data_IF_684579718675
#
_entry.id   IF_684579718675
#
_cell.length_a   1.000
_cell.length_b   1.000
_cell.length_c   1.000
_cell.angle_alpha   90.00
_cell.angle_beta   90.00
_cell.angle_gamma   90.00
#
_symmetry.space_group_name_H-M   'P 1'
#
loop_
_entity.id
_entity.type
_entity.pdbx_description
1 polymer ?
#
# COMPACT_ATOMS: atom_id res chain seq x y z
N UNK A 1 8.83 -6.13 -18.70
CA UNK A 1 8.29 -5.11 -18.26
C UNK A 1 6.83 -5.43 -19.26
N UNK A 2 6.06 -5.53 -17.89
CA UNK A 2 4.30 -5.86 -18.14
C UNK A 2 3.65 -4.87 -18.56
N UNK A 3 3.39 -4.10 -19.43
CA UNK A 3 2.65 -2.99 -19.62
C UNK A 3 0.97 -3.69 -20.15
N UNK A 4 1.20 -4.50 -20.68
CA UNK A 4 -0.50 -5.39 -20.07
C UNK A 4 -1.33 -4.67 -18.75
N UNK A 5 -0.45 -4.97 -17.76
CA UNK A 5 -0.81 -5.14 -16.66
C UNK A 5 -0.99 -3.55 -16.51
N UNK A 6 -0.23 -2.60 -16.95
CA UNK A 6 -0.20 -1.27 -16.43
C UNK A 6 -1.40 -0.41 -17.60
N UNK A 7 -1.53 -1.01 -18.89
CA UNK A 7 -2.63 -0.24 -19.46
C UNK A 7 -3.86 -1.10 -18.78
N UNK A 8 -4.28 -2.15 -18.58
CA UNK A 8 -5.52 -2.45 -18.02
C UNK A 8 -5.52 -1.74 -16.38
N UNK A 9 -4.68 -1.45 -15.62
CA UNK A 9 -4.89 -0.60 -14.70
C UNK A 9 -4.98 0.66 -14.92
N UNK A 10 -4.59 1.74 -15.50
CA UNK A 10 -4.97 2.73 -16.16
C UNK A 10 -6.00 2.56 -16.76
N UNK A 11 -6.34 2.10 -17.63
CA UNK A 11 -7.59 1.63 -17.99
C UNK A 11 -8.93 1.58 -17.35
N UNK A 12 -8.94 1.03 -15.86
CA UNK A 12 -9.48 0.07 -14.91
C UNK A 12 -10.24 2.22 -14.14
N UNK A 13 -8.94 2.77 -14.06
CA UNK A 13 -8.95 4.13 -13.03
C UNK A 13 -9.74 5.55 -14.16
N UNK A 14 -9.54 5.11 -15.23
CA UNK A 14 -10.44 5.73 -16.40
C UNK A 14 -11.49 5.89 -16.59
N UNK A 15 -12.00 4.39 -16.37
CA UNK A 15 -13.59 3.97 -16.67
C UNK A 15 -14.30 4.23 -15.14
N UNK A 16 -13.61 4.15 -14.14
CA UNK A 16 -14.49 5.08 -12.57
C UNK A 16 -14.12 6.41 -12.85
N UNK A 17 -13.78 7.41 -13.58
CA UNK A 17 -14.11 8.56 -13.87
C UNK A 17 -15.48 8.83 -13.91
N UNK A 18 -16.19 8.67 -15.06
CA UNK A 18 -17.17 8.59 -15.42
C UNK A 18 -18.40 8.29 -14.48
N UNK A 19 -18.40 6.76 -14.08
CA UNK A 19 -18.61 6.64 -13.18
C UNK A 19 -19.12 7.04 -11.43
N UNK A 20 -18.00 8.34 -11.33
CA UNK A 20 -17.98 8.71 -9.92
C UNK A 20 -18.61 9.88 -10.49
N UNK A 21 -18.91 10.46 -11.46
CA UNK A 21 -19.60 11.56 -12.30
C UNK A 21 -21.30 11.16 -11.92
N UNK A 22 -21.40 10.09 -11.87
CA UNK A 22 -22.54 9.50 -12.21
C UNK A 22 -23.40 8.98 -10.93
N UNK A 23 -22.53 8.34 -9.82
CA UNK A 23 -22.70 8.14 -8.80
C UNK A 23 -22.65 9.33 -7.39
N UNK A 24 -22.31 10.71 -7.81
CA UNK A 24 -21.95 11.70 -7.24
C UNK A 24 -21.00 11.88 -6.64
N UNK A 25 -19.75 11.10 -6.64
CA UNK A 25 -18.64 10.87 -5.83
C UNK A 25 -17.40 11.44 -6.47
N UNK A 26 -18.07 12.46 -7.16
CA UNK A 26 -16.91 13.30 -8.25
C UNK A 26 -15.53 13.61 -7.46
N UNK A 27 -15.49 13.71 -6.06
CA UNK A 27 -14.69 14.05 -5.38
C UNK A 27 -13.28 12.71 -5.05
N UNK A 28 -13.58 11.72 -6.03
CA UNK A 28 -12.44 10.56 -6.17
C UNK A 28 -11.54 10.91 -7.36
N UNK A 29 -12.12 12.07 -8.16
CA UNK A 29 -11.60 12.27 -9.70
C UNK A 29 -10.18 12.54 -9.34
N UNK A 30 -9.63 13.15 -8.59
CA UNK A 30 -8.39 13.39 -8.75
C UNK A 30 -7.46 12.53 -8.32
N UNK A 31 -7.95 11.70 -7.59
CA UNK A 31 -7.19 10.55 -6.89
C UNK A 31 -6.94 9.32 -8.08
N UNK A 32 -8.35 8.88 -8.80
CA UNK A 32 -7.66 7.78 -9.69
C UNK A 32 -7.08 8.77 -10.67
N UNK A 33 -6.95 10.04 -11.44
CA UNK A 33 -5.15 10.30 -11.90
C UNK A 33 -4.59 10.34 -11.06
N UNK A 34 -4.09 10.61 -10.12
CA UNK A 34 -3.07 10.32 -9.26
C UNK A 34 -2.51 8.80 -9.63
N UNK A 35 -3.70 8.02 -9.08
CA UNK A 35 -3.46 6.00 -9.01
C UNK A 35 -3.22 6.01 -10.55
N UNK A 36 -3.27 5.99 -11.86
CA UNK A 36 -3.09 6.29 -12.97
C UNK A 36 -1.63 6.63 -13.32
N UNK A 37 -1.39 8.10 -12.88
CA UNK A 37 -0.05 8.59 -13.14
C UNK A 37 0.94 7.51 -12.20
N UNK A 38 0.66 7.19 -10.61
CA UNK A 38 1.24 6.63 -10.30
C UNK A 38 2.10 4.83 -10.99
N UNK A 39 0.59 4.70 -11.09
CA UNK A 39 0.48 2.67 -12.15
C UNK A 39 2.10 2.96 -13.44
N UNK A 40 2.16 3.94 -13.94
CA UNK A 40 2.56 4.58 -14.91
C UNK A 40 4.31 4.77 -14.85
N UNK A 41 4.10 5.50 -13.59
CA UNK A 41 5.54 5.66 -12.66
C UNK A 41 6.13 4.53 -12.59
N UNK A 42 5.50 3.69 -11.44
CA UNK A 42 5.59 2.45 -11.16
C UNK A 42 5.96 1.39 -11.98
N UNK A 43 5.61 1.53 -13.39
CA UNK A 43 6.00 0.56 -14.32
C UNK A 43 7.20 0.85 -15.14
N UNK A 44 7.73 2.24 -15.19
CA UNK A 44 8.08 2.80 -15.80
C UNK A 44 9.60 2.64 -15.21
N UNK A 45 9.38 2.43 -13.85
CA UNK A 45 10.82 2.55 -12.89
C UNK A 45 10.69 1.06 -12.20
N UNK A 46 9.93 -0.21 -12.97
CA UNK A 46 9.98 -1.33 -12.35
C UNK A 46 11.49 -2.29 -12.38
N UNK A 47 12.29 -1.81 -13.15
CA UNK A 47 13.84 -2.23 -13.01
C UNK A 47 14.27 -1.94 -12.14
N UNK A 48 14.14 -0.60 -11.62
CA UNK A 48 15.38 -0.17 -10.29
C UNK A 48 14.66 -0.63 -9.19
N UNK A 49 13.18 -1.22 -9.19
CA UNK A 49 12.57 -1.04 -8.06
C UNK A 49 12.61 -2.83 -7.56
N UNK A 50 13.02 -3.44 -8.66
CA UNK A 50 13.08 -4.62 -8.87
C UNK A 50 11.72 -5.53 -8.31
N UNK A 51 10.28 -4.64 -9.34
CA UNK A 51 9.20 -4.66 -8.69
C UNK A 51 8.66 -5.98 -9.77
N UNK A 52 8.05 -6.87 -9.35
CA UNK A 52 7.53 -7.85 -9.60
C UNK A 52 5.93 -7.95 -10.41
N UNK A 53 5.98 -8.44 -11.74
CA UNK A 53 4.59 -8.41 -12.30
C UNK A 53 3.29 -8.84 -10.90
N UNK A 54 2.95 -9.87 -10.42
CA UNK A 54 2.32 -10.39 -9.22
C UNK A 54 2.34 -8.76 -8.00
N UNK A 55 3.27 -8.59 -7.82
CA UNK A 55 3.45 -7.39 -6.92
C UNK A 55 2.34 -6.06 -7.22
N UNK A 56 2.76 -5.60 -8.89
CA UNK A 56 2.31 -4.71 -9.26
C UNK A 56 0.86 -4.55 -9.86
N UNK A 57 0.38 -5.72 -9.72
CA UNK A 57 -0.93 -6.29 -10.21
C UNK A 57 -1.82 -5.76 -8.54
N UNK A 58 -1.21 -6.68 -7.27
CA UNK A 58 -1.48 -6.66 -6.25
C UNK A 58 -1.62 -4.37 -5.66
N UNK A 59 -0.52 -4.17 -6.31
CA UNK A 59 -0.41 -2.93 -5.99
C UNK A 59 -1.79 -1.80 -6.88
N UNK A 60 -1.89 -2.63 -7.99
CA UNK A 60 -2.86 -1.87 -8.79
C UNK A 60 -4.43 -2.21 -8.38
N UNK A 61 -4.62 -3.01 -7.95
CA UNK A 61 -5.70 -4.01 -6.95
C UNK A 61 -6.05 -3.13 -5.73
N UNK A 62 -5.14 -2.73 -4.80
CA UNK A 62 -5.04 -2.10 -3.73
C UNK A 62 -5.80 -0.65 -4.01
N UNK A 63 -5.05 0.18 -5.08
CA UNK A 63 -5.32 1.40 -5.72
C UNK A 63 -6.65 1.47 -6.12
N UNK A 64 -7.08 0.40 -6.67
CA UNK A 64 -8.59 -0.16 -7.43
C UNK A 64 -9.54 -0.23 -5.97
N UNK A 65 -9.60 -0.31 -5.25
CA UNK A 65 -10.49 -0.96 -4.24
C UNK A 65 -10.39 -0.13 -3.41
N UNK A 66 -9.37 0.91 -3.21
CA UNK A 66 -9.84 2.62 -2.71
C UNK A 66 -10.12 3.72 -4.17
N UNK A 67 -10.40 3.30 -5.10
CA UNK A 67 -10.99 3.88 -5.97
C UNK A 67 -12.51 3.44 -6.41
N UNK A 68 -12.64 2.73 -5.95
CA UNK A 68 -14.27 1.91 -5.92
C UNK A 68 -14.98 2.71 -5.09
N UNK A 69 -14.26 3.79 -3.79
CA UNK A 69 -15.00 4.35 -3.29
C UNK A 69 -16.19 5.47 -4.23
N UNK A 70 -15.40 5.79 -5.61
CA UNK A 70 -15.95 6.23 -6.44
C UNK A 70 -17.87 5.52 -7.48
N UNK A 71 -18.16 4.33 -6.62
CA UNK A 71 -18.71 3.46 -6.69
C UNK A 71 -19.97 3.78 -5.30
N UNK A 72 -19.31 4.66 -4.16
CA UNK A 72 -19.67 4.88 -2.61
C UNK A 72 -19.88 3.92 -1.98
N UNK A 73 -18.93 2.69 -2.03
CA UNK A 73 -18.67 2.03 -1.37
C UNK A 73 -18.33 2.24 -0.03
N UNK A 74 -17.26 3.64 0.23
CA UNK A 74 -17.00 4.14 2.00
C UNK A 74 -18.37 3.76 2.53
N UNK A 75 -19.71 4.15 1.75
CA UNK A 75 -21.04 4.89 1.82
C UNK A 75 -21.95 3.17 2.39
N UNK A 76 -21.11 2.66 1.79
CA UNK A 76 -22.05 1.30 1.55
C UNK A 76 -21.28 -0.15 0.96
N UNK A 77 -20.82 -0.28 2.11
CA UNK A 77 -19.72 -1.19 1.70
C UNK A 77 -20.14 -2.72 1.04
N UNK A 78 -19.81 -3.50 0.17
CA UNK A 78 -20.49 -4.64 -0.60
C UNK A 78 -19.88 -5.83 0.08
N UNK A 79 -19.46 -5.49 1.34
CA UNK A 79 -18.84 -6.72 1.93
C UNK A 79 -19.41 -6.38 4.01
N UNK A 80 -19.43 -7.17 4.32
CA UNK A 80 -20.05 -7.53 5.68
C UNK A 80 -18.96 -6.51 6.92
N UNK A 81 -18.12 -6.06 6.11
CA UNK A 81 -17.08 -5.46 6.81
C UNK A 81 -16.71 -4.07 6.16
N UNK A 82 -16.08 -2.73 6.91
CA UNK A 82 -16.27 -1.55 6.22
C UNK A 82 -15.34 -1.49 5.38
N UNK A 83 -16.15 -0.94 4.05
CA UNK A 83 -15.06 -0.83 2.74
C UNK A 83 -13.63 0.25 3.18
N UNK A 84 -13.30 0.85 3.92
CA UNK A 84 -12.39 1.43 4.28
C UNK A 84 -11.39 0.76 5.11
N UNK A 85 -11.75 -0.05 6.30
CA UNK A 85 -10.74 -0.92 5.95
C UNK A 85 -10.09 -2.26 5.72
N UNK A 86 -10.86 -2.14 4.05
CA UNK A 86 -10.56 -3.54 3.24
C UNK A 86 -9.72 -2.58 2.09
N UNK A 87 -9.70 -0.97 1.81
CA UNK A 87 -8.82 -0.59 1.56
C UNK A 87 -7.83 0.00 2.39
N UNK A 88 -7.49 -0.02 3.59
CA UNK A 88 -6.37 0.10 4.17
C UNK A 88 -5.76 -0.87 4.37
N UNK A 89 -6.07 -2.17 4.20
CA UNK A 89 -5.26 -3.36 4.88
C UNK A 89 -4.70 -3.69 3.48
N UNK A 90 -5.43 -3.68 2.43
CA UNK A 90 -4.97 -4.56 0.99
C UNK A 90 -4.18 -3.49 0.15
N UNK A 91 -4.22 -2.27 0.84
CA UNK A 91 -3.41 -1.30 0.23
C UNK A 91 -2.21 -0.98 0.68
N UNK A 92 -2.32 -1.24 1.98
CA UNK A 92 -0.85 -1.01 2.60
C UNK A 92 -0.23 -2.67 2.58
N UNK A 93 -0.79 -3.44 2.49
CA UNK A 93 -0.40 -5.18 2.40
C UNK A 93 0.42 -4.64 1.14
N UNK A 94 0.13 -4.40 -0.16
CA UNK A 94 0.49 -4.16 -1.58
C UNK A 94 1.69 -3.73 -1.36
N UNK A 95 1.50 -2.25 -0.80
CA UNK A 95 2.72 -1.54 -0.66
C UNK A 95 4.13 -2.49 0.05
N UNK A 96 3.56 -2.79 1.28
CA UNK A 96 4.69 -3.39 2.44
C UNK A 96 5.34 -4.67 1.21
N UNK A 97 4.67 -5.51 0.24
CA UNK A 97 4.96 -6.02 -0.60
C UNK A 97 6.38 -5.57 -1.46
N UNK A 98 5.83 -4.48 -1.92
CA UNK A 98 6.63 -3.54 -2.83
C UNK A 98 8.16 -3.15 -2.24
N UNK A 99 7.55 -2.94 -1.24
CA UNK A 99 9.08 -1.91 -0.81
C UNK A 99 10.02 -3.28 -0.21
N UNK A 100 9.52 -4.61 0.22
CA UNK A 100 10.10 -5.67 0.66
C UNK A 100 10.78 -6.38 -0.79
N UNK A 101 9.91 -5.98 -1.75
CA UNK A 101 10.64 -6.37 -3.19
C UNK A 101 11.64 -5.67 -3.22
N UNK A 102 11.98 -4.74 -3.41
CA UNK A 102 13.18 -3.66 -3.56
C UNK A 102 14.05 -4.03 -2.46
N UNK A 103 13.82 -4.28 -1.02
CA UNK A 103 14.98 -4.40 0.51
C UNK A 103 15.67 -5.68 -0.01
N UNK A 104 14.67 -6.78 -0.69
CA UNK A 104 15.12 -7.97 -0.20
C UNK A 104 16.39 -8.49 -0.60
N UNK A 105 16.94 -7.52 -2.04
CA UNK A 105 18.53 -7.82 -2.41
C UNK A 105 19.30 -7.40 -1.21
N UNK A 106 19.08 -6.79 -0.14
CA UNK A 106 20.45 -6.23 0.91
C UNK A 106 20.13 -7.83 1.89
N UNK A 107 19.26 -8.81 2.18
CA UNK A 107 18.92 -9.02 3.10
C UNK A 107 20.02 -10.64 3.04
N UNK A 108 19.94 -11.07 4.02
CA UNK A 108 21.13 -12.22 3.95
C UNK A 108 20.08 -13.69 4.02
N UNK A 109 20.93 -14.72 3.87
CA UNK A 109 20.40 -16.14 3.68
C UNK A 109 19.86 -16.49 5.12
N UNK A 110 20.32 -16.31 5.93
CA UNK A 110 19.71 -15.89 7.57
C UNK A 110 18.59 -15.40 7.73
N UNK A 111 16.69 -15.94 7.63
CA UNK A 111 16.07 -15.21 7.95
C UNK A 111 15.89 -13.90 9.23
N UNK A 112 16.32 -15.04 9.86
CA UNK A 112 16.15 -13.84 11.59
C UNK A 112 17.90 -13.06 12.06
N UNK A 113 18.86 -12.76 10.49
CA UNK A 113 20.05 -12.20 10.82
C UNK A 113 19.64 -10.89 12.02
N UNK A 114 20.39 -9.98 12.86
CA UNK A 114 20.57 -8.84 13.05
C UNK A 114 20.27 -7.91 11.76
N UNK A 115 20.59 -8.15 10.38
CA UNK A 115 20.52 -7.19 9.43
C UNK A 115 19.43 -7.62 9.09
N UNK A 116 18.81 -8.42 8.79
CA UNK A 116 17.34 -8.61 8.28
C UNK A 116 16.20 -8.46 9.33
N UNK A 117 16.44 -7.99 10.42
CA UNK A 117 15.17 -8.00 11.69
C UNK A 117 15.07 -6.04 11.04
N UNK A 118 16.29 -5.56 10.92
CA UNK A 118 16.32 -3.57 11.09
C UNK A 118 15.94 -3.80 9.70
N UNK A 119 15.86 -4.50 8.62
CA UNK A 119 15.26 -4.41 7.43
C UNK A 119 14.34 -4.75 7.27
N UNK A 120 13.77 -5.19 8.02
CA UNK A 120 12.53 -5.83 8.07
C UNK A 120 11.56 -4.84 8.96
N UNK A 121 12.00 -4.02 10.01
CA UNK A 121 11.82 -2.70 11.37
C UNK A 121 11.91 -1.65 9.97
N UNK A 122 12.32 -1.65 8.97
CA UNK A 122 12.64 -0.60 8.26
C UNK A 122 11.41 -0.67 6.90
N UNK A 123 11.41 -1.70 6.75
CA UNK A 123 10.31 -1.78 5.49
C UNK A 123 8.73 -1.46 6.57
N UNK A 124 8.25 -2.53 7.67
CA UNK A 124 7.18 -1.53 8.51
C UNK A 124 6.86 -0.38 8.68
N UNK A 125 8.23 0.67 8.81
CA UNK A 125 8.39 2.27 9.17
C UNK A 125 8.12 2.25 7.85
N UNK A 126 8.80 2.12 6.70
CA UNK A 126 8.54 2.72 5.12
C UNK A 126 7.45 2.93 4.84
N UNK A 127 6.51 1.31 4.90
CA UNK A 127 4.78 1.05 4.60
C UNK A 127 4.09 1.90 5.47
N UNK A 128 4.20 2.38 6.79
CA UNK A 128 3.33 2.64 7.85
C UNK A 128 3.95 4.25 7.16
N UNK A 129 4.64 5.17 7.09
CA UNK A 129 5.24 6.24 6.80
C UNK A 129 4.21 6.59 5.28
N UNK A 130 3.96 5.89 4.63
CA UNK A 130 3.14 5.58 3.16
C UNK A 130 1.13 5.92 4.20
N UNK A 131 0.77 5.27 4.43
CA UNK A 131 -0.21 5.24 5.21
C UNK A 131 -0.48 6.32 6.27
N UNK A 132 0.63 6.59 6.84
CA UNK A 132 0.36 7.57 7.63
C UNK A 132 0.13 9.31 6.95
N UNK A 133 0.80 9.41 5.90
CA UNK A 133 0.82 10.52 5.43
C UNK A 133 -0.12 10.93 4.14
N UNK A 134 -0.48 9.32 3.76
CA UNK A 134 -1.97 9.67 3.33
C UNK A 134 -3.18 9.88 4.68
N UNK A 135 -3.16 9.36 5.37
CA UNK A 135 -4.50 10.08 7.11
C UNK A 135 -4.05 10.71 7.57
N UNK A 136 -2.88 11.33 7.71
CA UNK A 136 -2.53 12.77 7.63
C UNK A 136 -3.18 13.99 6.99
N UNK A 137 -2.59 13.65 5.61
CA UNK A 137 -3.35 14.52 4.03
C UNK A 137 -5.24 14.31 4.36
N UNK A 138 -5.53 13.41 4.67
CA UNK A 138 -6.86 13.15 4.87
C UNK A 138 -7.80 14.39 6.02
N UNK A 139 -7.13 14.12 7.13
CA UNK A 139 -7.16 14.55 8.21
C UNK A 139 -7.32 16.05 8.30
N UNK A 140 -5.89 16.46 7.83
CA UNK A 140 -5.77 17.46 7.31
C UNK A 140 -6.76 18.96 6.60
N UNK A 141 -7.27 17.74 5.27
CA UNK A 141 -8.33 18.03 4.32
C UNK A 141 -9.33 18.32 5.45
N UNK A 142 -10.19 17.53 6.11
CA UNK A 142 -10.79 17.67 7.08
C UNK A 142 -11.06 18.87 8.15
N UNK A 143 -9.69 19.11 8.53
CA UNK A 143 -9.72 20.27 9.37
C UNK A 143 -9.91 21.34 8.90
N UNK A 144 -9.63 20.85 7.15
CA UNK A 144 -10.08 22.65 6.53
C UNK A 144 -11.39 22.64 6.44
N UNK A 145 -12.00 21.58 5.47
CA UNK A 145 -12.98 21.58 4.89
C UNK A 145 -14.50 20.49 5.66
N UNK A 146 -14.09 20.29 6.49
CA UNK A 146 -14.99 19.34 7.18
C UNK A 146 -15.35 17.84 6.56
N UNK A 147 -16.49 17.17 6.38
CA UNK A 147 -16.81 15.90 5.76
C UNK A 147 -16.77 16.24 4.37
N UNK A 148 -15.85 15.29 3.51
CA UNK A 148 -16.28 15.27 1.82
C UNK A 148 -16.17 14.35 1.32
N UNK A 149 -16.05 13.83 0.50
CA UNK A 149 -14.85 12.46 -0.61
C UNK A 149 -14.23 12.89 -1.63
N UNK A 150 -13.44 11.54 -0.98
CA UNK A 150 -11.94 11.49 -2.04
C UNK A 150 -10.80 11.92 -1.07
N UNK A 151 -9.62 11.85 -1.72
CA UNK A 151 -8.07 11.95 -1.25
C UNK A 151 -7.59 12.74 0.14
N UNK A 152 -8.62 13.86 0.21
CA UNK A 152 -8.35 15.04 1.15
C UNK A 152 -9.08 15.09 2.07
N UNK A 153 -10.77 14.37 2.12
CA UNK A 153 -11.51 14.29 3.05
C UNK A 153 -12.33 12.96 3.92
N UNK A 154 -12.77 13.15 5.07
CA UNK A 154 -13.26 11.79 5.37
C UNK A 154 -14.81 11.70 4.87
N UNK A 155 -15.07 10.83 4.07
CA UNK A 155 -16.40 10.29 3.58
C UNK A 155 -17.31 9.60 4.53
N UNK A 156 -18.44 9.28 3.73
CA UNK A 156 -19.70 8.62 4.57
C UNK A 156 -18.97 7.01 5.51
N UNK A 157 -18.29 6.80 5.00
CA UNK A 157 -17.27 5.30 5.71
C UNK A 157 -16.58 5.54 6.99
N UNK A 158 -16.50 6.96 7.21
CA UNK A 158 -15.15 7.10 8.17
C UNK A 158 -15.92 7.68 9.28
N UNK A 159 -17.30 7.11 9.73
CA UNK A 159 -18.53 7.37 10.71
C UNK A 159 -18.39 6.25 11.82
N UNK A 160 -18.29 6.39 12.96
CA UNK A 160 -19.13 5.40 13.66
C UNK A 160 -20.63 4.94 13.22
N UNK A 161 -20.84 3.74 13.33
CA UNK A 161 -22.13 3.58 12.83
C UNK A 161 -23.45 3.87 13.78
N UNK A 162 -23.71 4.99 13.63
CA UNK A 162 -25.02 5.72 13.98
C UNK A 162 -25.32 6.95 13.95
N UNK A 163 -26.41 7.37 13.43
CA UNK A 163 -26.95 8.58 12.80
C UNK A 163 -27.43 9.48 13.88
N UNK A 164 -27.15 9.34 14.96
CA UNK A 164 -27.38 10.00 16.26
C UNK A 164 -25.69 10.63 16.93
N UNK A 165 -25.10 10.92 16.13
CA UNK A 165 -22.91 10.90 15.74
C UNK A 165 -22.99 11.47 14.97
N UNK A 166 -23.39 12.53 14.03
CA UNK A 166 -22.63 13.87 13.75
C UNK A 166 -22.24 14.50 15.16
N UNK A 167 -22.98 14.85 15.98
CA UNK A 167 -22.23 15.04 17.57
C UNK A 167 -21.41 14.54 18.02
N UNK A 168 -21.52 13.30 17.70
CA UNK A 168 -20.21 12.43 18.60
C UNK A 168 -19.00 12.53 18.19
N UNK A 169 -18.71 12.27 16.62
CA UNK A 169 -17.26 12.36 16.10
C UNK A 169 -16.79 13.75 16.70
N UNK A 170 -17.53 14.99 16.06
CA UNK A 170 -17.20 16.21 16.67
C UNK A 170 -17.08 15.96 18.44
N UNK A 171 -17.92 15.66 19.01
CA UNK A 171 -18.06 15.85 20.25
C UNK A 171 -16.80 14.66 20.83
N UNK A 172 -16.38 13.82 20.78
CA UNK A 172 -15.53 12.62 21.02
C UNK A 172 -14.08 12.73 20.60
N UNK A 173 -14.19 13.26 18.88
CA UNK A 173 -12.92 13.02 18.76
C UNK A 173 -12.15 13.71 17.32
N UNK A 174 -13.21 14.55 16.71
CA UNK A 174 -12.97 15.53 15.52
C UNK A 174 -11.71 14.63 14.48
N UNK A 175 -12.03 13.71 13.97
CA UNK A 175 -11.27 13.03 13.22
C UNK A 175 -9.91 11.72 13.30
N UNK A 176 -9.59 12.30 14.51
CA UNK A 176 -8.11 11.32 14.91
C UNK A 176 -8.82 9.96 15.25
N UNK A 177 -9.77 9.25 15.72
CA UNK A 177 -10.39 8.09 15.75
C UNK A 177 -10.44 7.05 15.06
N UNK A 178 -11.10 7.95 13.57
CA UNK A 178 -10.88 7.38 12.26
C UNK A 178 -9.51 7.29 11.80
N UNK A 179 -8.29 8.34 11.46
CA UNK A 179 -7.41 8.11 11.38
C UNK A 179 -6.88 6.99 12.08
N UNK A 180 -6.94 6.99 13.70
CA UNK A 180 -6.34 6.15 14.40
C UNK A 180 -6.99 4.13 14.02
N UNK A 181 -8.20 4.49 13.55
CA UNK A 181 -8.43 3.20 13.07
C UNK A 181 -7.70 2.72 11.47
N UNK A 182 -7.99 3.56 10.81
CA UNK A 182 -7.32 3.45 9.47
C UNK A 182 -5.50 3.10 9.80
N UNK A 183 -4.72 3.88 10.36
CA UNK A 183 -3.46 3.56 11.11
C UNK A 183 -3.67 1.69 11.47
N UNK A 184 -4.16 1.50 12.41
CA UNK A 184 -4.48 -0.20 12.31
C UNK A 184 -4.72 -1.34 11.37
N UNK A 185 -5.61 -0.85 10.72
CA UNK A 185 -5.78 -1.78 9.68
C UNK A 185 -4.65 -1.62 8.59
N UNK A 186 -4.05 -0.15 8.38
CA UNK A 186 -2.50 -0.27 7.38
C UNK A 186 -1.51 -1.41 8.16
N UNK A 187 -1.29 -1.09 9.66
CA UNK A 187 -0.67 -2.07 10.32
C UNK A 187 -0.64 -3.36 9.86
N UNK A 188 -1.68 -3.81 9.82
CA UNK A 188 -2.72 -5.59 9.75
C UNK A 188 -2.47 -5.80 8.32
N UNK A 189 -2.40 -4.59 7.60
CA UNK A 189 -2.30 -5.13 6.06
C UNK A 189 -0.54 -5.43 6.21
N UNK A 190 0.31 -4.69 6.80
CA UNK A 190 1.83 -4.20 6.65
C UNK A 190 2.29 -5.94 7.22
N UNK A 191 1.94 -5.86 8.09
CA UNK A 191 2.69 -7.39 9.21
C UNK A 191 1.99 -8.67 8.79
N UNK A 192 0.64 -8.56 8.02
CA UNK A 192 0.40 -9.60 6.79
C UNK A 192 1.46 -10.04 5.54
N UNK A 193 2.07 -8.95 5.04
CA UNK A 193 2.49 -8.91 4.21
C UNK A 193 4.06 -9.22 4.53
N UNK A 194 4.60 -9.13 5.53
CA UNK A 194 5.68 -9.13 6.46
C UNK A 194 5.65 -10.94 6.64
N UNK A 195 4.79 -11.16 7.50
CA UNK A 195 4.33 -12.55 8.01
C UNK A 195 4.49 -14.03 6.51
N UNK A 196 3.59 -13.39 5.45
CA UNK A 196 4.16 -14.21 3.79
C UNK A 196 5.23 -14.26 3.38
N UNK A 197 6.55 -12.72 3.84
CA UNK A 197 7.72 -12.62 3.22
C UNK A 197 8.75 -13.69 4.24
N UNK A 198 8.03 -13.61 5.17
CA UNK A 198 9.38 -14.53 6.24
C UNK A 198 9.00 -16.12 6.18
N UNK A 199 7.26 -15.91 6.19
CA UNK A 199 7.44 -17.51 5.94
C UNK A 199 8.21 -18.08 4.21
N UNK A 200 7.90 -17.43 3.07
CA UNK A 200 7.97 -17.56 2.00
C UNK A 200 9.84 -17.56 2.35
N UNK A 201 10.66 -16.51 2.58
CA UNK A 201 11.97 -16.93 2.81
C UNK A 201 12.58 -18.18 3.79
N UNK A 202 11.68 -18.74 4.68
CA UNK A 202 12.17 -19.49 5.86
C UNK A 202 11.89 -21.22 4.99
N UNK A 203 10.81 -21.08 3.90
CA UNK A 203 10.37 -22.19 3.01
C UNK A 203 11.39 -22.24 1.99
N UNK A 204 11.82 -21.62 1.28
CA UNK A 204 13.06 -21.53 0.41
C UNK A 204 14.19 -21.23 0.52
N UNK A 205 14.90 -20.40 1.53
CA UNK A 205 16.10 -19.96 1.67
C UNK A 205 16.81 -21.22 2.07
N UNK A 206 17.27 -21.89 1.02
CA UNK A 206 18.57 -22.79 0.78
C UNK A 206 19.76 -22.28 1.43
N UNK A 207 20.33 -22.40 2.51
CA UNK A 207 21.51 -21.95 2.87
C UNK A 207 22.54 -21.93 1.51
N UNK A 208 22.52 -20.35 0.90
CA UNK A 208 24.10 -20.55 -0.04
C UNK A 208 25.06 -21.09 1.09
N UNK A 209 25.41 -21.97 0.82
CA UNK A 209 26.90 -22.19 1.09
C UNK A 209 27.68 -21.25 0.87
N UNK A 210 28.32 -20.52 1.99
CA UNK A 210 29.36 -19.44 1.80
C UNK A 210 30.75 -19.84 1.12
N UNK A 211 30.64 -20.31 -0.09
CA UNK A 211 31.56 -20.32 -0.92
C UNK A 211 32.03 -19.31 -2.15
N UNK A 212 32.32 -18.08 -1.62
CA UNK A 212 32.95 -17.65 -2.51
C UNK A 212 34.18 -16.57 -1.52
N UNK A 213 34.78 -17.46 -0.59
CA UNK A 213 36.14 -17.13 -1.50
C UNK A 213 36.55 -17.59 -2.77
N UNK A 214 36.81 -16.75 -3.71
CA UNK A 214 37.52 -17.03 -4.71
C UNK A 214 38.82 -17.10 -3.86
N UNK A 215 39.46 -18.79 -4.75
CA UNK A 215 40.57 -19.14 -4.12
C UNK A 215 41.75 -18.17 -4.65
N UNK A 216 42.53 -17.69 -3.21
CA UNK A 216 43.57 -16.67 -3.20
C UNK A 216 44.41 -17.08 -4.18
N UNK A 217 44.77 -18.36 -4.44
CA UNK A 217 45.69 -18.45 -5.30
C UNK A 217 45.17 -18.17 -6.68
N UNK A 218 44.03 -17.35 -7.42
CA UNK A 218 44.03 -17.06 -9.21
C UNK A 218 44.63 -15.85 -8.61
N UNK A 219 44.21 -14.65 -7.71
CA UNK A 219 44.72 -13.27 -7.43
C UNK A 219 46.49 -13.26 -8.06
N UNK A 220 47.37 -14.24 -7.51
CA UNK A 220 48.60 -14.47 -6.83
C UNK A 220 49.41 -14.75 -8.72
N UNK A 221 48.67 -15.60 -9.32
CA UNK A 221 49.06 -15.73 -10.69
C UNK A 221 49.04 -15.26 -12.16
N UNK A 222 48.41 -13.80 -11.75
CA UNK A 222 48.01 -12.63 -12.63
C UNK A 222 48.93 -11.64 -12.61
N UNK A 223 50.14 -11.53 -11.75
CA UNK A 223 50.95 -10.48 -11.29
C UNK A 223 52.89 -11.08 -11.49
N UNK A 224 52.68 -11.88 -12.47
CA UNK A 224 53.97 -12.11 -13.12
C UNK A 224 54.14 -12.35 -14.29
#
# INVERSE_FOLDING_TARGET
>A
MNWLVTVLGVLSFLVLIPLAIISGTSGFIPELLIFAALTVLLAYHAGALKLKVPVLTLVIFGMLLHGFGALGFYGESPLPIQWDHVTHFVGLFAFALLIFGFVEQWMDARVFSKKNVFLLITIFLAAQGVGAVIELSEFAGYLKWGFGEGAFAFGPGDGLPSAAHTDAIDNIGGGWINTGWDLIFNSLGILAAMLILVVRRALVARPKSAYYFEDVGEWSRRVN
#
